data_IF_910199687713
#
_entry.id   IF_910199687713
#
_cell.length_a   1.000
_cell.length_b   1.000
_cell.length_c   1.000
_cell.angle_alpha   90.00
_cell.angle_beta   90.00
_cell.angle_gamma   90.00
#
_symmetry.space_group_name_H-M   'P 1'
#
loop_
_entity.id
_entity.type
_entity.pdbx_description
1 polymer ?
#
# COMPACT_ATOMS: atom_id res chain seq x y z
N UNK A 1 9.71 -46.29 -9.45
CA UNK A 1 9.01 -45.93 -10.06
C UNK A 1 8.15 -45.04 -9.59
N UNK A 2 8.00 -45.31 -8.03
CA UNK A 2 7.47 -44.36 -7.46
C UNK A 2 8.36 -43.09 -6.87
N UNK A 3 9.65 -43.25 -6.89
CA UNK A 3 10.29 -41.80 -6.33
C UNK A 3 10.47 -40.66 -7.34
N UNK A 4 10.40 -40.87 -8.66
CA UNK A 4 10.38 -40.31 -9.53
C UNK A 4 8.77 -39.31 -9.57
N UNK A 5 7.86 -40.39 -9.32
CA UNK A 5 6.70 -39.66 -9.28
C UNK A 5 6.30 -38.74 -8.30
N UNK A 6 7.20 -39.06 -7.16
CA UNK A 6 6.80 -38.17 -5.87
C UNK A 6 7.98 -37.13 -6.26
N UNK A 7 9.32 -37.29 -6.86
CA UNK A 7 10.11 -35.71 -6.90
C UNK A 7 9.07 -35.03 -7.82
N UNK A 8 8.30 -35.50 -9.05
CA UNK A 8 7.69 -34.76 -10.04
C UNK A 8 6.94 -34.13 -9.48
N UNK A 9 5.96 -34.84 -8.50
CA UNK A 9 4.69 -33.75 -7.51
C UNK A 9 5.27 -32.74 -6.87
N UNK A 10 6.18 -33.32 -6.40
CA UNK A 10 7.03 -32.30 -5.21
C UNK A 10 7.61 -31.22 -6.04
N UNK A 11 8.30 -30.72 -6.78
CA UNK A 11 8.62 -30.02 -8.29
C UNK A 11 7.47 -29.19 -8.66
N UNK A 12 6.00 -30.00 -9.15
CA UNK A 12 4.89 -28.99 -9.12
C UNK A 12 4.80 -28.59 -8.38
N UNK A 13 4.20 -29.39 -6.92
CA UNK A 13 3.72 -28.59 -6.11
C UNK A 13 4.79 -27.12 -5.58
N UNK A 14 5.93 -27.38 -5.54
CA UNK A 14 6.95 -25.46 -5.72
C UNK A 14 6.63 -25.10 -6.73
N UNK A 15 6.28 -25.27 -7.59
CA UNK A 15 6.32 -24.14 -8.96
C UNK A 15 5.15 -24.03 -8.78
N UNK A 16 3.67 -25.07 -8.57
CA UNK A 16 2.41 -24.01 -8.11
C UNK A 16 2.37 -23.15 -7.10
N UNK A 17 3.54 -23.35 -5.86
CA UNK A 17 2.98 -22.36 -4.61
C UNK A 17 3.95 -21.29 -5.02
N UNK A 18 4.87 -21.13 -5.56
CA UNK A 18 5.87 -20.12 -6.06
C UNK A 18 4.96 -19.44 -7.27
N UNK A 19 4.52 -19.83 -7.79
CA UNK A 19 3.31 -19.44 -8.99
C UNK A 19 2.22 -17.83 -8.49
N UNK A 20 1.37 -19.10 -7.25
CA UNK A 20 0.41 -18.25 -6.58
C UNK A 20 1.12 -17.29 -5.37
N UNK A 21 2.02 -17.40 -4.94
CA UNK A 21 2.79 -16.26 -4.06
C UNK A 21 3.09 -14.96 -4.89
N UNK A 22 3.56 -14.93 -6.20
CA UNK A 22 4.33 -13.87 -6.88
C UNK A 22 2.61 -13.82 -7.63
N UNK A 23 1.48 -14.35 -8.08
CA UNK A 23 0.35 -13.59 -8.25
C UNK A 23 0.02 -13.23 -7.70
N UNK A 24 0.11 -13.10 -6.46
CA UNK A 24 -0.79 -12.19 -5.46
C UNK A 24 0.25 -11.67 -4.46
N UNK A 25 1.19 -11.45 -4.53
CA UNK A 25 1.92 -10.70 -4.50
C UNK A 25 2.40 -9.01 -5.39
N UNK A 26 1.54 -9.20 -6.49
CA UNK A 26 1.86 -8.14 -7.45
C UNK A 26 0.18 -7.58 -7.78
N UNK A 27 -0.10 -6.48 -7.99
CA UNK A 27 -1.21 -6.28 -9.18
C UNK A 27 -1.29 -5.27 -9.99
N UNK A 28 -1.89 -4.71 -10.84
CA UNK A 28 -1.81 -3.93 -11.86
C UNK A 28 -2.86 -3.01 -11.30
N UNK A 29 -2.57 -1.99 -11.25
CA UNK A 29 -3.82 -0.87 -11.33
C UNK A 29 -3.47 0.26 -12.37
N UNK A 30 -4.48 0.85 -12.63
CA UNK A 30 -5.03 1.62 -14.11
C UNK A 30 -5.28 2.96 -13.44
N UNK A 31 -3.95 4.09 -13.58
CA UNK A 31 -3.99 5.51 -12.78
C UNK A 31 -5.76 5.97 -13.85
N UNK A 32 -6.72 6.73 -12.65
CA UNK A 32 -7.58 7.06 -13.16
C UNK A 32 -7.44 9.00 -12.44
N UNK A 33 -7.21 9.39 -13.05
CA UNK A 33 -7.19 11.02 -12.33
C UNK A 33 -6.10 11.98 -12.58
N UNK A 34 -5.43 13.37 -12.15
CA UNK A 34 -4.52 14.33 -12.77
C UNK A 34 -4.18 14.31 -11.25
N UNK A 35 -3.96 14.26 -9.97
CA UNK A 35 -3.83 14.33 -8.66
C UNK A 35 -2.76 13.82 -8.90
N UNK A 36 -1.63 12.83 -9.27
CA UNK A 36 -0.54 13.18 -9.48
C UNK A 36 0.62 13.26 -10.47
N UNK A 37 -0.41 13.88 -11.11
CA UNK A 37 0.19 14.99 -12.24
C UNK A 37 1.48 15.57 -11.23
N UNK A 38 3.03 15.62 -12.18
CA UNK A 38 3.18 15.20 -13.84
C UNK A 38 3.80 13.69 -13.68
N UNK A 39 3.93 13.08 -12.24
CA UNK A 39 4.71 12.23 -11.84
C UNK A 39 3.68 10.50 -12.15
N UNK A 40 2.78 11.10 -12.43
CA UNK A 40 1.56 9.56 -13.01
C UNK A 40 0.45 10.27 -14.19
N UNK A 41 0.34 9.77 -14.97
CA UNK A 41 -0.35 10.34 -15.72
C UNK A 41 -1.86 9.03 -15.98
N UNK A 42 -2.91 9.87 -16.49
CA UNK A 42 -3.91 9.23 -16.75
C UNK A 42 -3.71 8.44 -17.67
N UNK A 43 -4.47 6.66 -17.37
CA UNK A 43 -3.87 6.01 -18.46
C UNK A 43 -2.70 4.97 -18.02
N UNK A 44 -1.84 5.05 -17.55
CA UNK A 44 -1.02 4.93 -17.25
C UNK A 44 -1.14 3.70 -16.41
N UNK A 45 -0.05 2.50 -16.53
CA UNK A 45 -0.52 1.43 -15.46
C UNK A 45 0.84 0.97 -14.34
N UNK A 46 0.53 0.94 -13.13
CA UNK A 46 1.43 0.65 -12.41
C UNK A 46 1.31 -0.35 -11.53
N UNK A 47 2.76 -1.17 -11.54
CA UNK A 47 2.63 -2.39 -10.60
C UNK A 47 3.01 -2.22 -9.37
N UNK A 48 1.90 -2.37 -8.23
CA UNK A 48 1.81 -2.34 -6.77
C UNK A 48 1.93 -3.63 -6.03
N UNK A 49 3.03 -3.37 -5.37
CA UNK A 49 4.15 -4.71 -4.18
C UNK A 49 2.74 -4.82 -3.35
N UNK A 50 2.01 -5.80 -3.25
CA UNK A 50 1.29 -5.90 -1.72
C UNK A 50 2.09 -5.77 -0.96
N UNK A 51 3.51 -6.67 -0.89
CA UNK A 51 3.90 -7.54 -0.02
C UNK A 51 4.83 -6.49 0.91
N UNK A 52 5.04 -5.22 1.09
CA UNK A 52 5.35 -4.18 1.77
C UNK A 52 4.62 -3.20 2.73
N UNK A 53 3.09 -3.72 2.31
CA UNK A 53 2.17 -3.27 3.31
C UNK A 53 1.23 -4.56 3.72
N UNK A 54 2.09 -5.52 3.61
CA UNK A 54 1.44 -6.73 4.09
C UNK A 54 1.13 -6.83 5.51
N UNK A 55 -0.48 -6.78 6.13
CA UNK A 55 -1.04 -6.86 7.57
C UNK A 55 -1.15 -8.67 7.64
N UNK A 56 -0.73 -9.07 8.17
CA UNK A 56 -1.29 -9.98 9.33
C UNK A 56 -2.63 -9.84 9.76
N UNK A 57 -3.59 -10.15 9.36
CA UNK A 57 -5.13 -9.96 9.76
C UNK A 57 -5.17 -11.22 11.63
N UNK A 58 -4.41 -11.14 12.28
CA UNK A 58 -4.48 -11.67 13.12
C UNK A 58 -5.34 -12.80 13.81
N UNK A 59 -6.77 -12.01 13.40
CA UNK A 59 -8.08 -12.75 13.58
C UNK A 59 -8.28 -14.06 12.46
N UNK A 60 -7.58 -14.09 11.46
CA UNK A 60 -7.53 -14.98 10.04
C UNK A 60 -6.28 -16.15 10.71
N UNK A 61 -5.53 -15.29 11.62
CA UNK A 61 -4.40 -16.21 12.23
C UNK A 61 -4.60 -17.28 13.24
N UNK A 62 -5.22 -16.53 13.75
CA UNK A 62 -5.68 -17.97 15.02
C UNK A 62 -6.97 -18.64 14.62
N UNK A 63 -7.17 -18.46 13.29
CA UNK A 63 -8.46 -19.36 12.95
C UNK A 63 -7.39 -20.12 12.48
N UNK A 64 -6.67 -20.56 12.12
CA UNK A 64 -6.07 -21.54 11.48
C UNK A 64 -5.02 -22.03 12.51
N UNK A 65 -4.48 -21.57 13.64
CA UNK A 65 -3.59 -21.42 14.43
C UNK A 65 -4.33 -21.54 15.88
N UNK A 66 -4.95 -22.11 16.33
CA UNK A 66 -5.44 -22.07 17.82
C UNK A 66 -4.69 -21.61 19.12
N UNK A 67 -3.07 -21.96 18.90
CA UNK A 67 -2.81 -22.25 19.98
C UNK A 67 -1.79 -20.80 20.15
N UNK A 68 -1.99 -19.96 18.81
CA UNK A 68 -1.11 -18.56 18.70
C UNK A 68 -2.31 -17.77 19.41
N UNK A 69 -2.27 -17.21 21.13
CA UNK A 69 -2.95 -16.63 21.31
C UNK A 69 -2.11 -14.91 21.86
N UNK A 70 -2.07 -14.02 20.88
CA UNK A 70 -1.67 -12.96 21.61
C UNK A 70 -2.74 -11.87 21.95
N UNK A 71 -2.73 -11.45 23.26
CA UNK A 71 -3.52 -10.39 23.77
C UNK A 71 -2.72 -8.94 23.49
N UNK A 72 -2.60 -8.35 22.21
CA UNK A 72 -2.55 -7.33 22.02
C UNK A 72 -3.51 -6.70 21.15
N UNK A 73 -4.44 -5.66 21.77
CA UNK A 73 -5.62 -5.70 20.75
C UNK A 73 -5.45 -4.53 19.60
N UNK A 74 -4.43 -3.42 20.09
CA UNK A 74 -4.05 -2.37 19.18
C UNK A 74 -3.28 -2.58 17.70
N UNK A 75 -2.46 -3.47 17.71
CA UNK A 75 -1.13 -3.56 16.84
C UNK A 75 -1.13 -4.24 15.74
N UNK A 76 -1.93 -3.55 14.72
CA UNK A 76 -2.24 -4.46 13.28
C UNK A 76 -0.54 -4.06 12.95
N UNK A 77 0.39 -5.51 13.07
CA UNK A 77 1.58 -5.58 12.67
C UNK A 77 1.48 -5.13 11.36
N UNK A 78 2.00 -4.17 10.86
CA UNK A 78 2.14 -3.81 9.30
C UNK A 78 4.16 -3.74 9.38
N UNK A 79 4.72 -4.57 8.57
CA UNK A 79 5.99 -4.94 8.36
C UNK A 79 6.98 -3.56 7.77
N UNK A 80 6.45 -2.69 7.01
CA UNK A 80 6.89 -1.57 6.91
C UNK A 80 5.59 -0.20 7.00
N UNK A 81 5.44 0.03 8.45
CA UNK A 81 4.32 1.63 8.18
C UNK A 81 4.71 2.27 7.02
N UNK A 82 3.89 2.88 6.63
CA UNK A 82 4.25 4.47 5.39
C UNK A 82 4.95 5.41 6.08
N UNK A 83 5.40 6.03 5.33
CA UNK A 83 6.20 6.81 5.31
C UNK A 83 6.09 8.05 5.00
N UNK A 84 6.43 9.13 5.05
CA UNK A 84 6.01 10.89 4.86
C UNK A 84 6.93 10.87 3.56
N UNK A 85 6.50 11.05 2.19
CA UNK A 85 6.87 10.66 0.74
C UNK A 85 6.33 9.58 0.16
N UNK A 86 6.01 8.59 0.49
CA UNK A 86 5.60 7.49 -0.02
C UNK A 86 4.27 7.41 -0.84
N UNK A 87 4.59 6.98 -2.17
CA UNK A 87 3.28 7.30 -2.73
C UNK A 87 2.60 5.59 -2.43
N UNK A 88 1.22 5.78 -1.92
CA UNK A 88 0.43 4.59 -1.55
C UNK A 88 -0.44 4.36 -2.44
N UNK A 89 -1.17 3.42 -3.02
CA UNK A 89 -2.35 2.69 -3.45
C UNK A 89 -3.06 2.20 -2.11
N UNK A 90 -4.09 2.55 -2.33
CA UNK A 90 -5.80 2.16 -1.07
C UNK A 90 -6.90 2.61 -1.88
N UNK A 91 -8.04 1.89 -1.18
CA UNK A 91 -9.20 1.71 -1.47
C UNK A 91 -9.49 3.03 -0.71
N UNK A 92 -11.25 3.39 -1.98
CA UNK A 92 -11.36 4.83 -1.06
C UNK A 92 -12.38 4.18 -0.01
N UNK A 93 -12.60 5.02 1.09
CA UNK A 93 -13.42 4.16 1.84
C UNK A 93 -14.85 4.54 1.88
N UNK A 94 -15.34 5.17 1.10
CA UNK A 94 -16.86 5.31 0.88
C UNK A 94 -17.29 4.66 -0.57
N UNK A 95 -16.34 3.83 -1.14
CA UNK A 95 -16.22 3.21 -2.57
C UNK A 95 -15.26 2.26 -2.83
N UNK A 96 -15.45 0.90 -1.90
CA UNK A 96 -13.95 0.37 -2.31
C UNK A 96 -13.54 0.04 -3.22
N UNK A 97 -14.44 -0.35 -4.14
CA UNK A 97 -14.30 -0.48 -5.99
C UNK A 97 -13.38 0.22 -6.13
N UNK A 98 -13.00 1.54 -6.10
CA UNK A 98 -11.98 2.48 -6.92
C UNK A 98 -10.94 2.42 -5.76
N UNK A 99 -9.98 2.45 -6.29
CA UNK A 99 -8.21 2.62 -5.96
C UNK A 99 -7.93 4.46 -6.23
N UNK A 100 -7.38 4.64 -5.11
CA UNK A 100 -6.70 5.76 -5.06
C UNK A 100 -5.29 5.90 -4.95
N UNK A 101 -4.60 6.54 -5.87
CA UNK A 101 -3.06 6.66 -5.37
C UNK A 101 -2.89 7.98 -5.37
N UNK A 102 -2.45 8.28 -3.57
CA UNK A 102 -2.01 9.36 -3.33
C UNK A 102 -0.61 9.34 -2.41
N UNK A 103 0.50 10.42 -2.06
CA UNK A 103 1.51 10.81 -1.82
C UNK A 103 0.71 11.16 -0.08
N UNK A 104 1.72 10.23 0.67
CA UNK A 104 1.92 10.24 2.09
C UNK A 104 2.90 11.62 2.48
N UNK A 105 1.86 12.57 3.00
CA UNK A 105 2.45 13.89 3.47
C UNK A 105 2.91 13.94 4.77
N UNK A 106 1.94 13.16 6.04
CA UNK A 106 1.72 13.30 7.23
C UNK A 106 1.70 11.61 7.77
N UNK A 107 2.11 11.43 8.92
CA UNK A 107 1.64 9.67 9.51
C UNK A 107 1.41 10.17 10.98
N UNK A 108 1.33 9.50 11.28
CA UNK A 108 0.28 9.60 12.90
C UNK A 108 1.32 10.48 13.55
N UNK A 109 0.72 10.74 14.55
CA UNK A 109 1.11 12.46 15.84
C UNK A 109 1.86 13.52 14.73
N UNK A 110 1.85 13.62 13.65
CA UNK A 110 2.46 14.78 12.52
C UNK A 110 0.91 15.63 13.03
N UNK A 111 1.20 17.14 12.68
CA UNK A 111 0.75 18.00 12.87
C UNK A 111 0.90 18.91 11.12
N UNK A 112 -0.13 18.70 10.52
CA UNK A 112 -0.52 19.23 9.06
C UNK A 112 -0.75 20.18 8.87
N UNK A 113 -0.99 21.36 7.97
CA UNK A 113 -1.12 23.04 8.39
C UNK A 113 -0.74 23.16 6.95
N UNK A 114 -2.15 23.90 6.49
CA UNK A 114 -1.74 24.28 4.99
C UNK A 114 -1.95 26.11 5.42
N UNK A 115 -0.92 26.65 4.23
CA UNK A 115 -1.14 28.12 4.95
C UNK A 115 -0.47 28.82 3.42
N UNK A 116 -1.28 29.71 2.73
CA UNK A 116 -0.29 30.64 0.97
C UNK A 116 -0.58 29.07 0.52
N UNK A 117 -0.78 28.10 0.31
CA UNK A 117 -0.88 27.21 -0.63
C UNK A 117 0.31 26.23 -0.48
N UNK A 118 0.99 26.51 0.65
CA UNK A 118 2.81 25.87 1.15
C UNK A 118 1.45 24.95 2.54
N UNK A 119 2.78 23.37 1.85
CA UNK A 119 2.17 22.65 3.19
C UNK A 119 3.07 22.80 4.64
N UNK A 120 2.82 22.42 5.42
CA UNK A 120 3.47 22.53 6.74
C UNK A 120 3.53 21.06 7.58
N UNK A 121 4.85 20.46 7.65
CA UNK A 121 4.42 19.23 8.74
C UNK A 121 5.41 19.87 10.04
N UNK A 122 4.59 19.88 11.12
CA UNK A 122 5.07 20.26 12.76
C UNK A 122 5.85 21.38 12.55
N UNK A 123 5.18 22.03 11.81
CA UNK A 123 5.87 23.46 11.77
C UNK A 123 6.85 23.93 10.05
N UNK A 124 7.22 22.90 10.11
CA UNK A 124 8.71 22.89 9.18
C UNK A 124 7.73 22.60 7.66
N UNK A 125 7.95 23.86 6.62
CA UNK A 125 7.48 23.82 5.12
C UNK A 125 7.89 22.71 4.69
N UNK A 126 7.50 21.69 4.01
CA UNK A 126 7.69 20.92 2.87
C UNK A 126 8.06 21.18 2.13
N UNK A 127 8.62 20.71 1.29
CA UNK A 127 9.85 20.84 0.10
C UNK A 127 8.88 19.89 -1.10
N UNK A 128 8.46 20.44 -1.93
CA UNK A 128 7.22 19.97 -2.76
C UNK A 128 7.97 20.15 -4.33
N UNK A 129 8.71 19.21 -4.89
CA UNK A 129 9.55 19.76 -6.06
C UNK A 129 8.78 18.57 -7.36
N UNK A 130 7.35 18.31 -6.79
CA UNK A 130 6.44 17.32 -7.36
C UNK A 130 5.36 17.97 -7.69
N UNK A 131 5.20 19.25 -7.15
CA UNK A 131 3.82 20.14 -7.59
C UNK A 131 4.75 21.02 -8.99
N UNK A 132 3.94 21.27 -9.96
CA UNK A 132 4.56 22.19 -10.84
C UNK A 132 3.56 23.49 -10.93
N UNK A 133 2.45 23.47 -9.95
CA UNK A 133 1.90 24.69 -10.12
C UNK A 133 1.91 24.97 -8.17
N UNK A 134 2.86 25.63 -8.40
CA UNK A 134 3.10 26.10 -6.24
C UNK A 134 1.54 27.15 -6.17
N UNK A 135 1.17 26.71 -4.60
CA UNK A 135 -0.61 26.84 -4.30
C UNK A 135 -1.62 26.29 -4.94
N UNK A 136 -1.56 25.84 -5.70
CA UNK A 136 -2.19 24.62 -6.31
C UNK A 136 -3.05 23.29 -5.68
N UNK A 137 -2.13 23.12 -4.10
CA UNK A 137 -2.50 22.45 -3.05
C UNK A 137 -4.06 22.73 -2.55
N UNK A 138 -4.58 21.52 -3.07
CA UNK A 138 -6.13 22.02 -2.32
C UNK A 138 -6.23 20.68 -1.43
N UNK A 139 -6.65 21.68 0.31
CA UNK A 139 -6.94 20.12 1.03
C UNK A 139 -8.84 19.94 0.54
N UNK A 140 -8.70 18.81 0.41
CA UNK A 140 -10.60 18.12 -0.40
C UNK A 140 -10.91 18.00 1.85
N UNK A 141 -11.08 18.79 1.97
CA UNK A 141 -12.25 17.83 3.51
C UNK A 141 -12.82 16.68 3.55
N UNK A 142 -12.34 15.70 3.75
CA UNK A 142 -13.59 14.50 3.61
C UNK A 142 -14.38 14.23 4.83
#
# INVERSE_FOLDING_TARGET
MTSVIREVLEAVLLALVVFVFIQTSIQNFKVEGSSMHPNLETGQYLLVNKLVYFRLDQERLSRIVPFWRVEREDEKFTIHPPKRGDVIVFHYPRDPKRDFVKRVIGVPGDGVKMEDGAVYVNGEKVDEPYITAPGSSYMDTL
#
